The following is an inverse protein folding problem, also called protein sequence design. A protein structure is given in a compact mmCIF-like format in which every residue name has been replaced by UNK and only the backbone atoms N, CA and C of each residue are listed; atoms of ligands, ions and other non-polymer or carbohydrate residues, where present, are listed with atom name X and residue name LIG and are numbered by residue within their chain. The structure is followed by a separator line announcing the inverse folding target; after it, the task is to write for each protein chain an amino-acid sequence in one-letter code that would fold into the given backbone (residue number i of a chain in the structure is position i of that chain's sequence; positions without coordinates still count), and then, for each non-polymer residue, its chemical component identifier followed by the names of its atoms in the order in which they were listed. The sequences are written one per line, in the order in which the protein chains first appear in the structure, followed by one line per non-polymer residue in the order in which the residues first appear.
data_IF_975410476286
#
_entry.id   IF_975410476286
#
_cell.length_a   1.000
_cell.length_b   1.000
_cell.length_c   1.000
_cell.angle_alpha   90.00
_cell.angle_beta   90.00
_cell.angle_gamma   90.00
#
_symmetry.space_group_name_H-M   'P 1'
#
loop_
_entity.id
_entity.type
_entity.pdbx_description
1 polymer ?
#
# COMPACT_ATOMS: atom_id res chain seq x y z
N UNK A 1 25.34 35.23 -9.22
CA UNK A 1 25.30 34.21 -8.26
C UNK A 1 24.98 32.69 -8.81
N UNK A 2 25.57 31.76 -9.15
CA UNK A 2 25.34 30.77 -9.84
C UNK A 2 24.45 30.19 -9.29
N UNK A 3 22.77 29.87 -9.18
CA UNK A 3 21.74 29.13 -9.14
C UNK A 3 22.48 27.48 -9.41
N UNK A 4 23.45 26.92 -8.75
CA UNK A 4 23.06 25.34 -9.10
C UNK A 4 21.59 24.55 -9.35
N UNK A 5 21.21 23.97 -10.39
CA UNK A 5 19.98 23.35 -10.46
C UNK A 5 20.14 22.54 -9.85
N UNK A 6 19.63 22.01 -8.61
CA UNK A 6 19.06 21.03 -7.40
C UNK A 6 18.56 20.30 -8.32
N UNK A 7 19.44 18.73 -8.97
CA UNK A 7 19.14 17.85 -9.60
C UNK A 7 17.45 17.23 -8.57
N UNK A 8 16.51 17.68 -8.65
CA UNK A 8 15.61 16.76 -8.50
C UNK A 8 15.32 14.72 -7.84
N UNK A 9 16.07 14.30 -8.93
CA UNK A 9 15.64 12.98 -8.77
C UNK A 9 16.82 12.85 -7.87
N UNK A 10 17.75 13.36 -7.75
CA UNK A 10 18.86 13.03 -6.50
C UNK A 10 18.36 13.17 -5.04
N UNK A 11 17.97 14.53 -4.94
CA UNK A 11 17.20 14.80 -4.04
C UNK A 11 16.08 13.89 -3.36
N UNK A 12 15.47 13.27 -4.36
CA UNK A 12 14.31 12.30 -4.10
C UNK A 12 15.01 11.11 -3.54
N UNK A 13 15.77 10.77 -4.30
CA UNK A 13 16.83 9.48 -4.09
C UNK A 13 17.19 9.66 -2.10
N UNK A 14 17.70 10.52 -2.45
CA UNK A 14 18.09 11.12 -1.10
C UNK A 14 17.26 11.01 0.49
N UNK A 15 16.22 11.79 0.13
CA UNK A 15 15.07 12.01 0.98
C UNK A 15 14.10 10.20 1.22
N UNK A 16 14.56 9.76 -0.01
CA UNK A 16 13.31 8.39 -0.27
C UNK A 16 14.21 7.84 1.04
N UNK A 17 15.51 7.44 0.63
CA UNK A 17 16.64 6.82 1.68
C UNK A 17 16.85 6.99 2.63
N UNK A 18 16.59 8.27 3.36
CA UNK A 18 16.10 9.14 4.64
C UNK A 18 14.90 8.37 4.70
N UNK A 19 13.64 8.47 4.54
CA UNK A 19 12.32 7.98 5.21
C UNK A 19 12.35 6.84 5.43
N UNK A 20 13.09 5.30 4.06
CA UNK A 20 13.20 4.12 4.89
C UNK A 20 14.35 3.75 5.96
N UNK A 21 15.19 4.71 5.76
CA UNK A 21 15.85 4.73 7.49
C UNK A 21 15.53 5.13 8.99
N UNK A 22 14.50 5.59 8.29
CA UNK A 22 13.54 5.94 9.68
C UNK A 22 12.78 5.50 9.96
N UNK A 23 11.77 5.06 8.97
CA UNK A 23 11.14 3.79 9.15
C UNK A 23 11.11 2.81 10.08
N UNK A 24 12.73 1.90 9.09
CA UNK A 24 13.65 1.34 10.17
C UNK A 24 13.95 1.49 11.75
N UNK A 25 14.38 2.82 11.71
CA UNK A 25 14.37 3.78 13.07
C UNK A 25 13.15 3.00 14.12
N UNK A 26 12.26 4.12 13.44
CA UNK A 26 10.89 3.46 14.20
C UNK A 26 10.44 1.82 14.59
N UNK A 27 10.65 1.42 13.98
CA UNK A 27 10.72 -0.58 13.40
C UNK A 27 11.30 -0.74 15.29
N UNK A 28 12.41 -0.21 15.19
CA UNK A 28 13.78 -0.94 16.02
C UNK A 28 13.67 -0.53 17.22
N UNK A 29 12.81 0.48 17.11
CA UNK A 29 12.81 1.32 18.79
C UNK A 29 11.36 1.01 19.36
N UNK A 30 10.67 0.36 18.79
CA UNK A 30 9.05 0.64 18.92
C UNK A 30 9.01 -0.79 19.48
N UNK A 31 8.19 -1.34 20.17
CA UNK A 31 7.82 -2.69 20.79
C UNK A 31 6.70 -2.98 19.69
N UNK A 32 6.98 -3.92 18.98
CA UNK A 32 6.44 -4.54 18.00
C UNK A 32 5.18 -5.69 18.59
N UNK A 33 3.89 -5.04 17.89
CA UNK A 33 2.63 -6.40 17.93
C UNK A 33 2.14 -6.66 16.78
N UNK A 34 1.37 -7.66 16.94
CA UNK A 34 1.47 -7.96 15.27
C UNK A 34 -0.21 -9.11 15.69
N UNK A 35 -0.66 -9.31 14.70
CA UNK A 35 -2.20 -9.65 14.85
C UNK A 35 -2.58 -10.04 13.53
N UNK A 36 -2.28 -11.45 13.15
CA UNK A 36 -1.95 -12.42 13.55
C UNK A 36 -0.58 -12.47 14.24
N UNK A 37 -0.43 -13.51 15.29
CA UNK A 37 1.06 -13.28 16.11
C UNK A 37 2.05 -13.58 15.41
N UNK A 38 2.52 -14.44 13.96
CA UNK A 38 2.46 -14.77 13.10
C UNK A 38 2.62 -14.33 12.03
N UNK A 39 3.09 -13.26 11.47
CA UNK A 39 2.79 -12.45 10.05
C UNK A 39 3.34 -13.51 8.90
N UNK A 40 4.39 -14.10 8.95
CA UNK A 40 5.16 -14.39 8.06
C UNK A 40 4.16 -16.29 7.70
N UNK A 41 3.73 -16.59 8.75
CA UNK A 41 3.23 -17.88 8.42
C UNK A 41 1.67 -17.32 7.62
N UNK A 42 1.47 -16.64 8.42
CA UNK A 42 -0.19 -16.09 7.74
C UNK A 42 0.03 -15.48 5.94
N UNK A 43 0.92 -14.60 6.19
CA UNK A 43 1.55 -13.80 4.53
C UNK A 43 1.17 -15.63 3.24
N UNK A 44 2.52 -16.53 4.35
CA UNK A 44 1.93 -17.36 3.19
C UNK A 44 0.94 -18.69 2.70
N UNK A 45 0.46 -18.36 4.32
CA UNK A 45 -0.78 -19.28 4.25
C UNK A 45 -1.72 -18.79 2.81
N UNK A 46 -2.20 -17.38 2.99
CA UNK A 46 -3.03 -16.72 2.29
C UNK A 46 -2.72 -16.45 0.73
N UNK A 47 -1.04 -16.23 0.49
CA UNK A 47 -0.94 -15.67 -1.04
C UNK A 47 -0.86 -16.43 -2.21
N UNK A 48 -1.31 -16.42 -3.17
CA UNK A 48 -1.62 -14.84 -3.98
C UNK A 48 -2.48 -13.98 -3.08
N UNK A 49 -2.74 -12.49 -2.73
CA UNK A 49 -3.94 -11.25 -1.96
C UNK A 49 -3.24 -10.74 -2.68
N UNK A 50 -4.15 -9.16 -2.21
CA UNK A 50 -4.51 -7.86 -2.25
C UNK A 50 -4.25 -7.47 -1.11
N UNK A 51 -3.18 -6.89 -0.77
CA UNK A 51 -2.90 -6.48 0.78
C UNK A 51 -3.83 -4.78 0.31
N UNK A 52 -4.86 -4.29 0.96
CA UNK A 52 -5.32 -3.15 1.27
C UNK A 52 -4.80 -2.61 2.37
N UNK A 53 -4.25 -0.79 2.20
CA UNK A 53 -4.38 -0.22 2.93
C UNK A 53 -4.97 1.51 3.02
N UNK A 54 -4.83 2.51 3.76
CA UNK A 54 -5.10 3.51 3.81
C UNK A 54 -4.31 4.52 3.51
N UNK A 55 -3.96 5.24 2.51
CA UNK A 55 -3.11 6.36 1.98
C UNK A 55 -2.76 6.98 2.82
N UNK A 56 -3.61 7.06 3.98
CA UNK A 56 -2.69 8.31 5.28
C UNK A 56 -1.98 6.93 6.59
N UNK A 57 -1.96 5.92 5.97
CA UNK A 57 -1.96 4.60 7.23
C UNK A 57 -0.27 4.20 6.36
N UNK A 58 0.26 3.98 4.79
CA UNK A 58 0.78 3.12 4.58
C UNK A 58 2.18 2.98 5.17
N UNK A 59 2.92 3.87 5.73
CA UNK A 59 4.43 4.30 6.19
C UNK A 59 4.74 3.22 6.54
N UNK A 60 4.57 2.18 7.32
CA UNK A 60 5.26 1.10 8.44
C UNK A 60 4.68 0.06 7.40
N UNK A 61 3.95 -0.17 6.80
CA UNK A 61 3.76 -1.47 6.01
C UNK A 61 4.85 -2.01 5.14
N UNK A 62 5.54 -1.04 4.29
CA UNK A 62 6.78 -1.86 3.27
C UNK A 62 8.09 -2.87 4.46
N UNK A 63 8.07 -2.36 5.70
CA UNK A 63 9.15 -2.78 6.52
C UNK A 63 8.85 -4.19 7.21
N UNK A 64 6.97 -4.54 6.87
CA UNK A 64 6.53 -5.85 7.74
C UNK A 64 7.38 -6.72 6.97
N UNK A 65 7.47 -7.51 7.94
CA UNK A 65 8.54 -9.26 7.03
C UNK A 65 6.98 -10.20 6.49
N UNK A 66 7.17 -10.28 5.42
CA UNK A 66 6.52 -10.86 4.37
C UNK A 66 6.60 -12.53 4.45
N UNK A 67 7.71 -13.03 4.73
CA UNK A 67 7.94 -14.77 4.76
C UNK A 67 9.01 -15.13 3.35
N UNK A 68 9.02 -14.24 2.66
CA UNK A 68 9.90 -14.50 1.58
C UNK A 68 8.75 -14.30 0.53
N UNK A 69 7.81 -14.30 0.84
CA UNK A 69 6.50 -13.54 -0.54
C UNK A 69 7.01 -11.90 -1.06
N UNK A 70 7.20 -12.30 -2.53
CA UNK A 70 7.06 -11.59 -3.32
C UNK A 70 5.91 -10.42 -3.41
N UNK A 71 5.91 -9.21 -3.29
CA UNK A 71 5.03 -8.29 -3.59
C UNK A 71 5.30 -6.83 -3.63
N UNK A 72 4.22 -6.54 -4.97
CA UNK A 72 4.14 -5.39 -5.90
C UNK A 72 3.45 -4.54 -5.23
N UNK A 73 3.64 -3.50 -4.69
CA UNK A 73 3.02 -1.95 -4.44
C UNK A 73 2.47 -1.30 -5.80
N UNK A 74 1.36 -0.79 -5.86
CA UNK A 74 1.23 -0.28 -6.93
C UNK A 74 0.96 1.67 -6.43
N UNK A 75 1.83 1.94 -7.02
CA UNK A 75 2.49 3.84 -7.00
C UNK A 75 1.65 4.32 -8.17
N UNK A 76 1.01 5.76 -8.02
CA UNK A 76 1.05 6.60 -8.90
C UNK A 76 2.36 6.68 -9.81
N UNK A 77 2.22 7.52 -10.98
CA UNK A 77 2.98 8.10 -12.23
C UNK A 77 3.86 9.62 -11.84
N UNK A 78 3.11 10.19 -10.94
CA UNK A 78 3.73 11.34 -10.34
C UNK A 78 3.57 11.67 -9.12
N UNK A 79 3.92 13.13 -8.54
CA UNK A 79 4.42 13.85 -7.35
C UNK A 79 5.22 13.07 -6.52
N UNK A 80 5.13 12.41 -5.16
CA UNK A 80 5.84 11.91 -4.13
C UNK A 80 6.47 10.17 -4.76
N UNK A 81 5.86 9.75 -6.04
CA UNK A 81 6.25 8.31 -6.54
C UNK A 81 7.20 7.43 -6.25
N UNK A 82 8.31 8.87 -6.42
CA UNK A 82 9.78 8.79 -6.87
C UNK A 82 9.97 8.64 -5.34
N UNK A 83 9.61 9.14 -4.60
CA UNK A 83 10.29 8.84 -2.87
C UNK A 83 9.84 7.23 -1.92
N UNK A 84 8.04 7.55 -2.72
CA UNK A 84 8.04 6.49 -2.36
C UNK A 84 8.56 5.09 -2.78
N UNK A 85 9.00 5.17 -3.76
CA UNK A 85 9.42 4.15 -4.87
C UNK A 85 11.09 4.00 -4.10
N UNK A 86 11.58 4.76 -3.89
CA UNK A 86 13.01 4.22 -3.09
C UNK A 86 12.67 3.83 -1.44
N UNK A 87 11.58 4.02 -0.93
CA UNK A 87 11.20 3.45 0.37
C UNK A 87 10.92 1.90 -0.24
N UNK A 88 10.15 1.61 -1.21
CA UNK A 88 9.57 0.01 -1.78
C UNK A 88 10.54 -0.71 -2.08
N UNK A 89 11.75 -0.03 -2.37
CA UNK A 89 13.10 -0.61 -3.11
C UNK A 89 13.71 -1.00 -1.97
N UNK A 90 13.86 -0.24 -0.92
CA UNK A 90 14.92 -0.29 0.24
C UNK A 90 14.26 -1.77 1.31
N UNK A 91 13.01 -1.92 0.80
CA UNK A 91 12.24 -2.97 1.41
C UNK A 91 11.92 -4.19 0.92
N UNK A 92 12.83 -4.20 -0.34
CA UNK A 92 12.58 -5.28 -1.41
C UNK A 92 11.25 -5.79 -2.08
N UNK A 93 10.34 -4.44 -2.19
CA UNK A 93 8.85 -4.50 -2.77
C UNK A 93 8.72 -3.87 -4.51
N UNK A 94 8.64 -4.66 -5.12
CA UNK A 94 8.56 -4.37 -6.41
C UNK A 94 7.18 -3.31 -6.45
N UNK A 95 7.77 -2.60 -7.91
CA UNK A 95 6.25 -1.62 -8.41
C UNK A 95 5.74 -1.59 -8.88
N UNK A 96 4.55 -1.42 -9.38
CA UNK A 96 3.43 -1.34 -10.79
C UNK A 96 3.17 0.29 -10.47
N UNK A 97 4.11 0.59 -11.53
CA UNK A 97 3.38 2.38 -11.86
C UNK A 97 2.53 2.39 -12.78
N UNK A 98 1.29 3.65 -12.33
CA UNK A 98 0.28 3.80 -13.50
C UNK A 98 -1.49 4.07 -12.22
N UNK A 99 -1.20 3.80 -10.99
CA UNK A 99 -2.32 3.60 -10.15
C UNK A 99 -2.25 4.95 -10.00
N UNK A 100 -3.81 5.37 -9.72
CA UNK A 100 -4.23 6.67 -9.67
C UNK A 100 -4.79 7.24 -10.82
N UNK A 101 -5.76 7.37 -11.70
CA UNK A 101 -6.29 7.79 -12.76
C UNK A 101 -7.35 8.92 -12.09
N UNK A 102 -7.14 10.25 -11.91
CA UNK A 102 -7.99 11.04 -11.62
C UNK A 102 -9.06 10.94 -12.56
N UNK A 103 -10.25 11.51 -12.58
CA UNK A 103 -11.15 11.91 -13.46
C UNK A 103 -11.00 12.24 -14.98
N UNK A 104 -9.62 12.41 -15.43
CA UNK A 104 -9.57 13.07 -16.77
C UNK A 104 -9.41 11.65 -17.90
N UNK A 105 -10.07 12.24 -18.57
CA UNK A 105 -10.37 10.83 -20.07
C UNK A 105 -9.43 10.22 -20.99
N UNK A 106 -8.42 10.01 -20.48
CA UNK A 106 -7.21 9.40 -20.91
C UNK A 106 -6.51 8.46 -19.95
N UNK A 107 -7.33 7.51 -19.59
CA UNK A 107 -7.22 6.27 -18.60
C UNK A 107 -5.90 4.91 -18.70
N UNK A 108 -5.06 5.55 -20.07
CA UNK A 108 -4.21 4.62 -20.30
C UNK A 108 -3.59 4.26 -19.09
N UNK A 109 -2.96 4.67 -18.25
CA UNK A 109 -2.37 4.35 -16.82
C UNK A 109 -2.92 3.84 -15.88
N UNK A 110 -4.48 3.42 -15.75
CA UNK A 110 -5.02 2.59 -14.74
C UNK A 110 -5.36 0.97 -15.77
N UNK A 111 -5.44 1.11 -16.85
CA UNK A 111 -5.35 -0.61 -17.57
C UNK A 111 -4.20 -1.17 -17.70
N UNK A 112 -3.04 -0.22 -18.03
CA UNK A 112 -1.93 -1.09 -17.52
C UNK A 112 -1.74 -1.50 -16.28
N UNK A 113 -1.64 -0.85 -15.19
CA UNK A 113 -1.48 -0.98 -13.65
C UNK A 113 -2.20 -2.43 -14.00
N UNK A 114 -3.32 -1.91 -13.73
CA UNK A 114 -4.40 -3.53 -13.29
C UNK A 114 -3.98 -4.54 -14.39
N UNK A 115 -3.50 -4.75 -15.67
CA UNK A 115 -3.46 -5.91 -15.91
C UNK A 115 -1.70 -6.35 -15.57
N UNK A 116 -0.67 -5.29 -15.28
CA UNK A 116 0.65 -5.76 -14.76
C UNK A 116 -0.03 -6.15 -13.04
N UNK A 117 -1.04 -5.53 -12.63
CA UNK A 117 -1.42 -6.47 -11.14
C UNK A 117 -2.05 -7.67 -11.23
N UNK A 118 -2.91 -8.21 -12.41
CA UNK A 118 -3.15 -9.25 -12.49
C UNK A 118 -1.94 -10.30 -12.91
N UNK A 119 -1.40 -10.00 -13.48
CA UNK A 119 -0.38 -10.94 -13.76
C UNK A 119 0.84 -11.23 -12.57
N UNK A 120 0.48 -10.17 -11.72
CA UNK A 120 1.38 -10.66 -10.60
C UNK A 120 1.12 -11.60 -9.64
N UNK A 121 -0.56 -11.43 -9.74
CA UNK A 121 -1.33 -12.10 -8.53
C UNK A 121 -1.31 -13.94 -9.57
N UNK A 122 -1.56 -13.49 -10.60
CA UNK A 122 -1.58 -14.98 -11.20
C UNK A 122 0.39 -15.62 -11.47
N UNK A 123 0.82 -15.15 -11.44
CA UNK A 123 2.31 -15.59 -10.96
C UNK A 123 2.66 -16.35 -9.38
N UNK A 124 1.58 -15.98 -8.69
CA UNK A 124 1.43 -16.44 -7.58
C UNK A 124 2.24 -15.27 -6.27
N UNK A 125 2.23 -13.74 -6.74
CA UNK A 125 3.03 -12.90 -5.91
C UNK A 125 2.06 -12.18 -5.61
N UNK A 126 2.08 -11.40 -4.28
CA UNK A 126 0.69 -10.49 -3.73
C UNK A 126 1.62 -8.83 -4.31
N UNK A 127 -0.25 -8.00 -4.25
CA UNK A 127 -0.28 -6.38 -4.57
C UNK A 127 -0.74 -5.95 -3.70
N UNK A 128 0.00 -5.13 -3.33
CA UNK A 128 -0.73 -4.04 -2.26
C UNK A 128 -0.92 -2.77 -2.57
N UNK A 129 -1.72 -2.06 -2.24
CA UNK A 129 -2.56 -0.91 -3.13
C UNK A 129 -3.19 -0.30 -1.88
N UNK A 130 -2.98 1.13 -1.65
CA UNK A 130 -4.10 2.16 -0.66
C UNK A 130 -5.46 1.86 -1.98
N UNK A 131 -6.42 1.49 -0.88
CA UNK A 131 -8.09 1.47 -0.72
C UNK A 131 -8.80 2.65 -1.22
N UNK A 132 -8.15 3.94 -0.57
CA UNK A 132 -8.44 5.27 -0.92
C UNK A 132 -7.66 5.93 -1.85
N UNK A 133 -8.26 6.32 -2.84
CA UNK A 133 -7.71 7.25 -3.99
C UNK A 133 -7.99 8.94 -4.41
N UNK A 134 -7.10 9.53 -4.02
CA UNK A 134 -7.53 11.11 -4.38
C UNK A 134 -7.93 11.51 -5.59
N UNK A 135 -9.09 12.29 -5.63
CA UNK A 135 -9.34 13.18 -4.82
C UNK A 135 -10.72 13.18 -3.65
N UNK A 136 -10.33 11.52 -3.66
CA UNK A 136 -11.88 11.27 -2.68
C UNK A 136 -11.80 11.20 -1.27
N UNK A 137 -12.76 11.01 -0.24
CA UNK A 137 -12.52 10.60 0.77
C UNK A 137 -11.31 10.05 1.41
N UNK A 138 -10.76 10.39 2.78
CA UNK A 138 -9.22 9.48 3.27
C UNK A 138 -10.60 8.19 3.93
N UNK A 139 -9.90 7.25 3.78
CA UNK A 139 -10.84 5.95 4.24
C UNK A 139 -11.95 5.33 3.94
N UNK A 140 -12.12 5.60 2.37
CA UNK A 140 -13.24 4.87 1.85
C UNK A 140 -12.64 5.00 0.66
N UNK A 141 -13.01 3.03 0.18
CA UNK A 141 -12.76 2.08 -0.17
C UNK A 141 -13.36 2.62 -1.74
N UNK A 142 -12.47 2.49 -2.66
CA UNK A 142 -12.55 2.91 -4.39
C UNK A 142 -12.72 1.38 -4.68
N UNK A 143 -13.82 1.31 -5.84
CA UNK A 143 -14.04 0.10 -6.94
C UNK A 143 -13.08 -0.93 -7.24
N UNK A 144 -11.65 0.07 -7.24
CA UNK A 144 -10.68 -0.51 -7.78
C UNK A 144 -10.53 -1.54 -7.19
N UNK A 145 -10.34 -1.74 -5.94
CA UNK A 145 -9.59 -3.05 -5.11
C UNK A 145 -10.47 -3.83 -5.36
N UNK A 146 -11.85 -3.83 -5.00
CA UNK A 146 -12.84 -4.83 -5.08
C UNK A 146 -12.69 -5.61 -6.81
N UNK A 147 -12.58 -4.65 -8.02
CA UNK A 147 -12.56 -5.19 -9.45
C UNK A 147 -11.19 -5.75 -9.72
N UNK A 148 -10.41 -5.74 -9.13
CA UNK A 148 -9.24 -6.03 -8.78
C UNK A 148 -9.17 -8.21 -8.30
N UNK A 149 -9.91 -7.93 -7.38
CA UNK A 149 -10.25 -8.90 -6.69
C UNK A 149 -10.95 -9.93 -7.51
N UNK A 150 -12.25 -9.18 -8.34
CA UNK A 150 -13.20 -9.89 -9.02
C UNK A 150 -12.38 -10.93 -10.04
N UNK A 151 -11.83 -9.95 -10.69
CA UNK A 151 -11.00 -10.25 -11.44
C UNK A 151 -9.89 -11.66 -11.96
N UNK A 152 -9.45 -11.19 -10.43
CA UNK A 152 -8.04 -12.26 -10.02
C UNK A 152 -8.02 -13.71 -9.62
N UNK A 153 -10.07 -13.04 -8.66
CA UNK A 153 -10.11 -14.18 -7.75
C UNK A 153 -9.09 -14.30 -6.62
N UNK A 154 -8.17 -13.57 -6.16
CA UNK A 154 -7.58 -13.15 -5.23
C UNK A 154 -8.12 -12.92 -4.28
N UNK A 155 -8.08 -13.43 -2.74
CA UNK A 155 -8.90 -12.31 -1.56
C UNK A 155 -8.09 -11.06 -1.46
N UNK A 156 -8.75 -10.20 -0.96
CA UNK A 156 -8.40 -8.85 -0.21
C UNK A 156 -8.04 -9.12 1.46
N UNK A 157 -6.98 -8.91 1.75
CA UNK A 157 -6.44 -8.80 3.53
C UNK A 157 -6.09 -7.09 3.46
N UNK A 158 -7.23 -6.88 4.09
CA UNK A 158 -7.52 -5.01 5.06
C UNK A 158 -5.37 -4.99 5.82
N UNK A 159 -4.95 -4.44 5.93
CA UNK A 159 -3.77 -4.52 6.65
C UNK A 159 -3.40 -2.61 7.64
N UNK A 160 -3.33 -2.99 8.57
CA UNK A 160 -3.26 -1.62 9.21
C UNK A 160 -1.64 -1.61 9.81
N UNK A 161 -1.21 -0.68 9.85
CA UNK A 161 0.49 -0.73 10.93
C UNK A 161 0.14 1.06 11.38
N UNK A 162 -0.02 0.92 12.92
CA UNK A 162 -0.13 2.37 13.78
C UNK A 162 1.10 1.96 15.22
N UNK A 163 1.72 2.96 15.17
CA UNK A 163 2.54 3.68 16.72
C UNK A 163 1.49 4.65 17.69
N UNK A 164 1.60 3.84 19.17
CA UNK A 164 1.43 4.42 20.18
C UNK A 164 1.46 5.99 20.27
N UNK A 165 2.83 6.61 19.91
CA UNK A 165 2.95 7.67 19.08
C UNK A 165 3.34 8.47 17.70
N UNK A 166 2.18 8.50 17.66
CA UNK A 166 2.29 9.74 15.84
C UNK A 166 1.72 11.21 15.76
N UNK A 167 2.13 11.82 15.01
CA UNK A 167 1.53 13.27 14.97
C UNK A 167 0.94 12.77 13.23
N UNK A 168 -0.02 13.45 13.13
CA UNK A 168 -1.08 13.60 12.19
C UNK A 168 -1.44 14.73 11.58
N UNK A 169 -1.38 14.67 10.56
CA UNK A 169 -1.35 15.95 9.36
C UNK A 169 -2.41 16.42 8.72
N UNK A 170 -2.87 17.53 8.52
CA UNK A 170 -4.11 18.38 8.26
C UNK A 170 -4.01 17.81 6.75
N UNK A 171 -4.01 16.71 6.26
CA UNK A 171 -3.81 16.76 4.49
C UNK A 171 -5.61 15.23 4.08
N UNK A 172 -5.70 15.77 2.82
CA UNK A 172 -6.81 14.89 2.59
C UNK A 172 -7.04 12.93 2.88
N UNK A 173 -5.77 12.75 2.75
CA UNK A 173 -5.85 11.10 3.44
C UNK A 173 -5.47 11.10 4.96
N UNK A 174 -5.16 11.91 5.45
CA UNK A 174 -5.47 12.22 7.42
C UNK A 174 -4.37 11.67 7.42
N UNK A 175 -2.66 11.83 6.77
CA UNK A 175 -1.52 11.00 6.83
C UNK A 175 -0.97 11.16 8.42
N UNK A 176 -0.52 10.20 8.63
CA UNK A 176 0.07 10.24 10.02
C UNK A 176 1.80 9.39 9.98
N UNK A 177 2.65 10.00 10.61
CA UNK A 177 3.98 10.19 10.19
C UNK A 177 4.34 9.13 12.03
N UNK A 178 4.59 8.09 11.78
CA UNK A 178 4.72 7.44 12.97
C UNK A 178 6.11 7.56 14.51
N UNK A 179 5.72 7.63 15.30
CA UNK A 179 7.43 8.10 16.02
C UNK A 179 7.47 6.87 16.91
N UNK A 180 9.12 6.89 17.15
CA UNK A 180 9.79 6.01 17.62
C UNK A 180 9.61 6.06 19.10
N UNK A 181 10.21 4.72 19.90
CA UNK A 181 9.99 4.83 21.28
C UNK A 181 8.45 4.65 21.64
N UNK A 182 7.68 3.82 20.99
CA UNK A 182 6.23 3.35 21.32
C UNK A 182 5.46 1.67 21.34
N UNK A 183 4.77 1.56 21.09
CA UNK A 183 4.14 0.35 20.44
C UNK A 183 4.26 0.59 19.08
N UNK A 184 4.56 -0.22 18.52
CA UNK A 184 3.92 -0.45 17.00
C UNK A 184 2.98 -1.84 16.88
N UNK A 185 1.81 -1.41 16.39
CA UNK A 185 0.76 -2.72 16.13
C UNK A 185 0.70 -2.76 14.87
N UNK A 186 0.63 -3.83 14.11
CA UNK A 186 0.98 -4.36 12.72
C UNK A 186 -0.65 -5.36 12.56
N UNK A 187 -1.46 -4.83 12.30
CA UNK A 187 -2.62 -5.94 12.37
C UNK A 187 -3.11 -6.23 10.72
N UNK A 188 -3.09 -7.82 10.43
CA UNK A 188 -3.47 -7.92 9.05
C UNK A 188 -5.20 -8.67 9.14
N UNK A 189 -6.00 -7.77 8.54
CA UNK A 189 -7.65 -8.79 8.42
C UNK A 189 -8.27 -10.17 7.89
N UNK A 190 -8.82 -10.60 8.57
CA UNK A 190 -9.39 -11.73 7.66
C UNK A 190 -9.63 -11.44 5.96
N UNK A 191 -9.16 -12.25 5.49
CA UNK A 191 -9.13 -12.58 3.65
C UNK A 191 -11.32 -12.10 3.42
N UNK A 192 -10.89 -11.26 2.49
CA UNK A 192 -12.73 -10.25 1.97
C UNK A 192 -12.20 -11.22 0.67
N UNK A 193 -13.28 -12.28 0.58
CA UNK A 193 -13.11 -12.48 -1.01
C UNK A 193 -14.35 -12.35 -1.65
N UNK A 194 -14.69 -12.03 -3.11
CA UNK A 194 -14.64 -11.33 -4.11
C UNK A 194 -15.19 -12.46 -5.52
N UNK A 195 -16.67 -13.41 -5.88
CA UNK A 195 -16.54 -14.09 -6.19
C UNK A 195 -16.70 -13.46 -7.79
N UNK A 196 -16.06 -14.00 -9.32
CA UNK A 196 -16.40 -13.32 -10.66
C UNK A 196 -17.82 -12.90 -10.79
N UNK A 197 -18.55 -13.68 -10.19
CA UNK A 197 -19.78 -13.94 -10.80
C UNK A 197 -20.56 -12.49 -10.04
N UNK A 198 -20.18 -12.36 -8.93
CA UNK A 198 -20.84 -11.18 -8.03
C UNK A 198 -21.26 -10.06 -8.71
N UNK A 199 -22.52 -10.00 -8.31
CA UNK A 199 -23.16 -8.57 -9.13
C UNK A 199 -22.70 -7.35 -7.99
N UNK A 200 -23.77 -6.51 -8.65
CA UNK A 200 -22.92 -5.23 -7.73
C UNK A 200 -23.05 -4.58 -6.32
N UNK A 201 -24.74 -5.28 -5.91
CA UNK A 201 -24.34 -5.44 -4.77
C UNK A 201 -23.51 -5.91 -3.90
N UNK A 202 -23.06 -7.05 -4.08
CA UNK A 202 -22.10 -8.07 -3.19
C UNK A 202 -20.75 -7.33 -3.64
N UNK A 203 -20.39 -6.80 -4.83
CA UNK A 203 -19.40 -6.18 -4.63
C UNK A 203 -19.33 -4.93 -3.32
N UNK A 204 -20.71 -3.96 -3.47
CA UNK A 204 -20.71 -2.71 -2.48
C UNK A 204 -20.59 -3.70 -1.49
N UNK A 205 -21.15 -4.43 -0.98
CA UNK A 205 -20.86 -5.39 0.22
C UNK A 205 -19.38 -5.53 0.59
N UNK A 206 -18.86 -6.31 -0.81
CA UNK A 206 -17.36 -6.54 -0.14
C UNK A 206 -16.33 -5.07 -0.33
N UNK A 207 -16.66 -3.95 -0.85
CA UNK A 207 -16.28 -2.50 -0.70
C UNK A 207 -16.06 -1.97 0.71
N UNK A 208 -17.34 -2.41 1.46
CA UNK A 208 -17.61 -1.69 3.07
C UNK A 208 -16.64 -2.85 3.66
N UNK A 209 -16.78 -3.88 3.25
CA UNK A 209 -15.85 -4.95 4.28
C UNK A 209 -14.30 -4.84 4.08
N UNK A 210 -14.06 -3.86 2.91
CA UNK A 210 -12.34 -2.94 3.18
C UNK A 210 -12.50 -1.67 4.36
N UNK A 211 -13.49 -0.98 4.83
CA UNK A 211 -13.54 0.11 5.49
C UNK A 211 -13.55 -0.40 6.86
#
# INVERSE_FOLDING_TARGET
MARFPIDKARLNRFAGRFLARYVDFVYRTSRVVSEPADLCAYVRAHSPFILAMWHGQFLMLPRVERGGVRVHSMVARHGDAELIGQVLEHFGMDMIRGAGAGTRRRNRGGAYALRAALRALANGDCVAMTADVPPGPARVAGLGIVTLARLSGCPIIPAAAATTRYKAFDTWSRMTLNLPFGTLAVVLGEPIHVDRDDDEERLEKARLKVQ
#
